data_IF_624820394406
#
_entry.id   IF_624820394406
#
_cell.length_a   1.000
_cell.length_b   1.000
_cell.length_c   1.000
_cell.angle_alpha   90.00
_cell.angle_beta   90.00
_cell.angle_gamma   90.00
#
_symmetry.space_group_name_H-M   'P 1'
#
loop_
_entity.id
_entity.type
_entity.pdbx_description
1 polymer ?
#
# COMPACT_ATOMS: atom_id res chain seq x y z
N UNK A 1 -24.63 -52.23 26.39
CA UNK A 1 -25.75 -51.32 25.98
C UNK A 1 -24.92 -49.81 25.68
N UNK A 2 -24.88 -49.31 24.51
CA UNK A 2 -24.76 -47.97 23.90
C UNK A 2 -23.69 -46.92 24.76
N UNK A 3 -22.28 -46.79 24.55
CA UNK A 3 -21.72 -45.69 25.01
C UNK A 3 -21.32 -44.81 23.26
N UNK A 4 -22.14 -43.69 23.14
CA UNK A 4 -22.26 -42.98 21.81
C UNK A 4 -20.95 -42.41 21.76
N UNK A 5 -19.77 -42.64 20.99
CA UNK A 5 -18.54 -41.84 20.99
C UNK A 5 -19.64 -40.44 20.26
N UNK A 6 -19.62 -39.15 20.80
CA UNK A 6 -19.74 -38.07 19.78
C UNK A 6 -18.65 -37.61 18.91
N UNK A 7 -19.35 -36.93 17.65
CA UNK A 7 -18.68 -36.58 16.65
C UNK A 7 -18.06 -35.48 16.69
N UNK A 8 -16.72 -35.25 16.50
CA UNK A 8 -16.30 -33.90 16.45
C UNK A 8 -16.84 -32.80 15.52
N UNK A 9 -17.72 -31.89 16.32
CA UNK A 9 -18.62 -30.90 15.61
C UNK A 9 -17.38 -30.08 14.85
N UNK A 10 -17.97 -29.60 13.69
CA UNK A 10 -18.03 -28.64 13.35
C UNK A 10 -16.69 -27.49 12.80
N UNK A 11 -15.79 -27.68 11.56
CA UNK A 11 -14.46 -27.35 11.40
C UNK A 11 -14.78 -25.83 12.19
N UNK A 12 -13.56 -25.65 12.87
CA UNK A 12 -12.77 -24.39 13.22
C UNK A 12 -11.75 -24.47 11.93
N UNK A 13 -11.73 -23.80 10.98
CA UNK A 13 -10.49 -23.33 10.36
C UNK A 13 -9.73 -22.78 10.92
N UNK A 14 -8.75 -23.46 11.37
CA UNK A 14 -7.59 -23.29 12.49
C UNK A 14 -6.99 -21.94 11.25
N UNK A 15 -6.55 -20.73 11.78
CA UNK A 15 -5.76 -19.73 11.64
C UNK A 15 -4.81 -20.84 11.21
N UNK A 16 -4.96 -21.57 10.20
CA UNK A 16 -3.46 -21.98 9.53
C UNK A 16 -2.06 -21.34 9.72
N UNK A 17 -1.30 -22.20 9.94
CA UNK A 17 -0.01 -22.07 9.41
C UNK A 17 0.63 -21.34 7.92
N UNK A 18 -0.02 -20.36 7.79
CA UNK A 18 0.12 -19.28 6.72
C UNK A 18 1.58 -19.12 6.95
N UNK A 19 2.84 -19.33 6.79
CA UNK A 19 3.96 -19.21 6.35
C UNK A 19 3.98 -17.85 6.02
N UNK A 20 5.52 -17.16 6.18
CA UNK A 20 5.62 -15.73 5.97
C UNK A 20 5.15 -15.38 4.28
N UNK A 21 4.22 -14.45 4.08
CA UNK A 21 4.27 -14.37 2.46
C UNK A 21 5.48 -13.29 2.38
N UNK A 22 5.74 -14.07 1.38
CA UNK A 22 6.74 -13.18 0.03
C UNK A 22 6.16 -12.15 -0.40
N UNK A 23 6.42 -10.78 -0.44
CA UNK A 23 6.07 -9.68 -1.19
C UNK A 23 6.90 -9.32 -2.03
N UNK A 24 6.25 -8.69 -3.02
CA UNK A 24 7.89 -8.01 -3.69
C UNK A 24 7.42 -6.31 -3.22
N UNK A 25 8.47 -5.73 -2.88
CA UNK A 25 8.66 -4.44 -2.39
C UNK A 25 9.90 -3.62 -3.52
N UNK A 26 9.62 -2.18 -3.93
CA UNK A 26 10.47 -1.21 -4.45
C UNK A 26 10.56 0.02 -3.43
N UNK A 27 11.91 0.34 -3.63
CA UNK A 27 12.23 1.49 -2.85
C UNK A 27 12.73 2.83 -4.21
N UNK A 28 12.03 3.80 -3.64
CA UNK A 28 11.95 4.78 -4.99
C UNK A 28 12.11 6.06 -4.05
N UNK A 29 12.70 7.08 -4.95
CA UNK A 29 13.07 8.37 -4.23
C UNK A 29 11.36 9.29 -4.45
N UNK A 30 11.57 10.01 -2.75
CA UNK A 30 10.34 10.66 -2.88
C UNK A 30 10.19 12.23 -3.48
N UNK A 31 11.50 12.37 -4.48
CA UNK A 31 11.25 13.25 -5.69
C UNK A 31 10.07 12.77 -6.32
N UNK A 32 9.51 11.65 -6.65
CA UNK A 32 8.84 11.51 -7.98
C UNK A 32 7.21 12.11 -7.42
N UNK A 33 7.22 12.52 -6.18
CA UNK A 33 6.25 13.24 -5.89
C UNK A 33 6.26 14.69 -5.80
N UNK A 34 5.13 15.30 -6.12
CA UNK A 34 5.06 17.38 -6.09
C UNK A 34 4.67 17.30 -4.88
N UNK A 35 5.11 18.61 -3.90
CA UNK A 35 4.77 19.29 -2.70
C UNK A 35 3.22 18.58 -2.40
N UNK A 36 2.30 18.97 -4.10
CA UNK A 36 0.75 18.73 -3.25
C UNK A 36 0.86 17.26 -3.41
N UNK A 37 1.29 16.68 -3.67
CA UNK A 37 1.32 14.66 -3.30
C UNK A 37 1.55 14.59 -2.23
N UNK A 38 2.69 15.48 -1.62
CA UNK A 38 3.28 14.93 -0.24
C UNK A 38 2.46 15.27 1.05
N UNK A 39 1.71 16.52 0.43
CA UNK A 39 0.92 16.84 0.87
C UNK A 39 -0.53 16.44 1.58
N UNK A 40 -1.35 15.85 0.36
CA UNK A 40 -2.58 14.93 -0.05
C UNK A 40 -2.09 13.58 0.92
N UNK A 41 -1.07 12.62 0.64
CA UNK A 41 -0.69 11.77 1.34
C UNK A 41 -0.76 11.85 2.97
N UNK A 42 0.22 13.03 3.09
CA UNK A 42 0.11 13.34 4.69
C UNK A 42 -1.21 13.46 5.45
N UNK A 43 -1.72 13.89 4.66
CA UNK A 43 -3.20 14.35 5.07
C UNK A 43 -4.06 13.24 5.39
N UNK A 44 -4.15 12.16 4.21
CA UNK A 44 -4.93 10.64 4.10
C UNK A 44 -4.05 10.03 5.08
N UNK A 45 -3.09 9.95 5.38
CA UNK A 45 -2.37 9.17 6.61
C UNK A 45 -2.69 9.67 8.26
N UNK A 46 -3.11 10.76 8.19
CA UNK A 46 -3.26 11.45 9.55
C UNK A 46 -4.97 11.38 9.62
N UNK A 47 -5.78 11.40 9.18
CA UNK A 47 -7.47 11.29 9.40
C UNK A 47 -7.55 10.65 10.15
N UNK A 48 -8.28 10.70 11.27
CA UNK A 48 -8.92 10.10 12.37
C UNK A 48 -10.33 10.44 12.43
N UNK A 49 -11.17 8.97 13.08
CA UNK A 49 -12.46 8.56 12.99
C UNK A 49 -13.04 8.09 11.84
N UNK A 50 -14.07 7.23 11.37
CA UNK A 50 -14.15 6.35 10.70
C UNK A 50 -13.98 6.00 9.31
N UNK A 51 -13.11 6.82 9.25
CA UNK A 51 -12.56 7.20 7.60
C UNK A 51 -11.12 6.63 7.79
N UNK A 52 -10.34 6.79 8.64
CA UNK A 52 -9.11 6.09 9.00
C UNK A 52 -8.70 4.67 8.13
N UNK A 53 -9.79 3.87 8.59
CA UNK A 53 -9.28 2.37 7.85
C UNK A 53 -9.41 2.60 6.71
N UNK A 54 -9.77 3.57 5.36
CA UNK A 54 -9.78 3.60 4.08
C UNK A 54 -8.62 3.81 3.60
N UNK A 55 -7.03 4.59 4.95
CA UNK A 55 -6.14 4.83 4.07
C UNK A 55 -5.19 4.00 4.57
N UNK A 56 -5.75 2.92 5.69
CA UNK A 56 -4.30 1.94 6.03
C UNK A 56 -3.47 1.23 5.74
N UNK A 57 -3.90 1.49 4.61
CA UNK A 57 -3.18 0.83 2.80
C UNK A 57 -1.66 1.71 2.56
N UNK A 58 -1.66 2.91 3.70
CA UNK A 58 -0.58 3.97 2.96
C UNK A 58 -0.18 4.04 4.40
N UNK A 59 1.06 3.95 4.83
CA UNK A 59 1.80 4.50 5.67
C UNK A 59 2.62 5.55 6.08
N UNK A 60 3.03 6.99 6.66
CA UNK A 60 3.63 8.17 6.34
C UNK A 60 5.22 7.20 7.12
N UNK A 61 6.25 7.71 6.96
CA UNK A 61 7.22 7.55 7.39
C UNK A 61 8.16 8.72 7.63
N UNK A 62 9.24 8.65 8.44
CA UNK A 62 9.65 9.72 8.64
C UNK A 62 10.81 10.46 7.71
N UNK A 63 10.82 9.91 6.73
CA UNK A 63 11.75 10.04 5.35
C UNK A 63 10.49 9.76 3.99
N UNK A 64 9.17 10.29 4.02
CA UNK A 64 8.62 9.53 2.71
C UNK A 64 7.23 8.89 3.70
N UNK A 65 6.92 7.60 2.28
CA UNK A 65 5.74 7.14 2.53
C UNK A 65 5.55 5.44 2.27
N UNK A 66 5.11 4.77 2.45
CA UNK A 66 5.05 3.22 2.01
C UNK A 66 3.29 2.75 1.74
N UNK A 67 3.32 2.42 0.42
CA UNK A 67 2.05 1.97 -0.27
C UNK A 67 2.34 0.45 0.14
N UNK A 68 0.72 -0.09 0.39
CA UNK A 68 0.40 -1.27 0.36
C UNK A 68 -0.39 -1.33 -0.83
N UNK A 69 -0.64 -1.57 -2.19
CA UNK A 69 -1.28 -1.94 -3.33
C UNK A 69 -2.16 -3.11 -3.34
N UNK A 70 -1.55 -4.02 -2.66
CA UNK A 70 -2.43 -5.38 -2.55
C UNK A 70 -3.47 -5.19 -1.32
N UNK A 71 -3.65 -4.46 -0.64
CA UNK A 71 -4.75 -4.05 0.01
C UNK A 71 -5.31 -3.22 -0.52
N UNK A 72 -5.52 -2.77 -1.47
CA UNK A 72 -6.48 -1.84 -2.04
C UNK A 72 -6.07 -1.38 -3.66
N UNK A 73 -7.23 -2.43 -4.40
CA UNK A 73 -7.22 -3.01 -6.11
C UNK A 73 -7.68 -1.77 -6.79
N UNK A 74 -8.30 -0.77 -6.21
CA UNK A 74 -8.70 0.80 -6.77
C UNK A 74 -8.17 2.00 -6.04
N UNK A 75 -6.77 1.40 -5.67
CA UNK A 75 -5.84 2.75 -5.22
C UNK A 75 -5.44 3.90 -5.80
N UNK A 76 -5.07 3.66 -7.24
CA UNK A 76 -4.64 4.74 -7.87
C UNK A 76 -6.54 5.51 -8.58
N UNK A 77 -7.30 5.11 -8.68
CA UNK A 77 -8.48 6.29 -8.85
C UNK A 77 -8.85 6.58 -7.29
N UNK A 78 -8.89 5.85 -6.22
CA UNK A 78 -9.15 6.26 -5.00
C UNK A 78 -7.77 7.46 -4.75
N UNK A 79 -6.81 7.82 -4.70
CA UNK A 79 -6.33 8.55 -5.01
C UNK A 79 -6.45 9.57 -6.08
N UNK A 80 -6.37 9.31 -7.02
CA UNK A 80 -6.37 10.82 -7.85
C UNK A 80 -7.74 11.51 -7.60
N UNK A 81 -9.31 10.51 -7.33
CA UNK A 81 -10.22 11.39 -6.84
C UNK A 81 -9.93 12.02 -5.66
N UNK A 82 -8.63 12.08 -4.64
CA UNK A 82 -8.53 12.83 -3.28
C UNK A 82 -7.17 13.80 -3.93
N UNK A 83 -7.01 13.72 -4.85
CA UNK A 83 -6.16 15.28 -5.65
C UNK A 83 -4.79 14.75 -5.64
N UNK A 84 -4.38 13.46 -5.62
CA UNK A 84 -2.98 12.91 -5.67
C UNK A 84 -2.70 12.55 -7.18
N UNK A 85 -1.53 13.19 -7.89
CA UNK A 85 -1.33 13.60 -8.95
C UNK A 85 -1.48 12.10 -10.18
N UNK A 86 -2.06 12.44 -10.91
CA UNK A 86 -1.77 11.63 -12.30
C UNK A 86 -0.40 10.95 -12.56
N UNK A 87 0.49 12.13 -12.46
CA UNK A 87 1.83 11.25 -12.67
C UNK A 87 2.39 10.39 -11.87
N UNK A 88 1.82 10.61 -10.21
CA UNK A 88 3.04 9.99 -9.53
C UNK A 88 1.64 8.18 -9.69
N UNK A 89 0.29 8.58 -9.68
CA UNK A 89 -0.74 6.87 -10.07
C UNK A 89 -0.23 6.40 -10.90
N UNK A 90 -0.10 6.79 -12.53
CA UNK A 90 0.80 6.30 -13.22
C UNK A 90 2.09 5.52 -13.16
N UNK A 91 2.83 6.16 -12.39
CA UNK A 91 4.43 5.28 -11.70
C UNK A 91 3.64 4.85 -10.82
N UNK A 92 2.83 4.55 -9.84
CA UNK A 92 2.39 3.68 -9.10
C UNK A 92 2.03 2.09 -9.68
N UNK A 93 1.35 2.33 -11.08
CA UNK A 93 0.62 1.19 -11.72
C UNK A 93 1.29 0.46 -12.62
N UNK A 94 2.50 1.31 -12.77
CA UNK A 94 3.35 1.14 -14.10
C UNK A 94 4.69 0.29 -13.34
N UNK A 95 5.25 0.26 -11.68
CA UNK A 95 5.80 -0.24 -11.24
C UNK A 95 5.18 -1.71 -10.75
N UNK A 96 4.15 -1.27 -10.39
CA UNK A 96 2.84 -2.34 -9.78
C UNK A 96 2.74 -3.76 -10.35
N UNK A 97 2.25 -3.29 -12.01
CA UNK A 97 2.13 -3.98 -13.35
C UNK A 97 3.75 -4.50 -13.97
N UNK A 98 4.22 -3.96 -14.01
CA UNK A 98 5.65 -3.99 -14.91
C UNK A 98 6.70 -4.53 -14.25
N UNK A 99 6.86 -4.13 -12.61
CA UNK A 99 7.98 -4.84 -11.69
C UNK A 99 7.49 -5.62 -10.95
N UNK A 100 5.81 -6.19 -10.64
CA UNK A 100 5.13 -6.84 -10.27
C UNK A 100 4.92 -6.65 -8.37
N UNK A 101 5.14 -5.41 -8.60
CA UNK A 101 5.08 -4.72 -6.92
C UNK A 101 4.11 -4.70 -6.53
N UNK A 102 4.09 -4.93 -4.90
CA UNK A 102 2.76 -5.20 -3.97
C UNK A 102 3.20 -4.39 -3.27
N UNK A 103 4.18 -3.64 -2.63
CA UNK A 103 4.73 -2.55 -1.78
C UNK A 103 5.60 -1.87 -2.80
N UNK A 104 5.35 -0.14 -2.10
CA UNK A 104 6.13 0.69 -2.72
C UNK A 104 6.35 1.18 -1.24
N UNK A 105 7.93 1.66 -1.52
CA UNK A 105 8.53 2.72 -0.49
C UNK A 105 9.13 4.04 -1.05
N UNK A 106 8.30 5.05 -0.57
CA UNK A 106 9.04 6.53 -1.36
C UNK A 106 9.88 7.24 0.24
N UNK A 107 11.25 7.72 -0.12
CA UNK A 107 12.37 7.50 0.59
C UNK A 107 13.05 8.91 0.18
N UNK A 108 13.18 10.20 1.08
CA UNK A 108 14.06 10.90 0.92
C UNK A 108 15.64 10.32 0.38
N UNK A 109 16.04 11.05 -0.84
CA UNK A 109 17.47 10.38 -1.41
C UNK A 109 17.49 9.24 -1.64
N UNK A 110 16.19 8.17 -1.58
CA UNK A 110 16.40 6.59 -2.64
C UNK A 110 16.67 7.19 -4.13
N UNK A 111 16.70 5.94 -4.64
CA UNK A 111 17.12 6.34 -6.02
C UNK A 111 15.97 6.36 -6.93
N UNK A 112 16.38 7.48 -7.96
CA UNK A 112 15.47 7.57 -9.03
C UNK A 112 15.15 7.17 -9.98
N UNK A 113 13.72 6.50 -9.95
CA UNK A 113 13.29 5.56 -11.50
C UNK A 113 13.60 6.20 -12.84
N UNK A 114 14.75 5.61 -13.61
CA UNK A 114 14.85 6.26 -14.74
C UNK A 114 13.85 6.56 -15.98
N UNK A 115 13.52 7.90 -16.76
CA UNK A 115 11.99 7.94 -17.29
C UNK A 115 11.05 8.30 -16.91
N UNK A 116 11.03 8.51 -15.37
CA UNK A 116 9.82 9.15 -14.48
C UNK A 116 10.01 10.78 -14.76
N UNK A 117 8.88 11.25 -14.11
CA UNK A 117 8.89 12.98 -13.64
C UNK A 117 9.86 12.95 -12.19
N UNK A 118 10.57 13.81 -12.32
CA UNK A 118 10.95 14.03 -10.81
C UNK A 118 10.99 15.99 -11.19
N UNK A 119 10.35 15.87 -8.89
CA UNK A 119 10.38 17.59 -8.67
C UNK A 119 11.14 18.02 -7.64
N UNK A 120 11.76 19.23 -7.55
CA UNK A 120 12.55 19.64 -6.87
C UNK A 120 11.45 20.05 -5.81
N UNK A 121 11.68 19.83 -4.48
CA UNK A 121 10.92 20.76 -3.59
C UNK A 121 11.36 21.17 -2.05
#
# INVERSE_FOLDING_TARGET
>A
MKNTLKKPQHGMTEAGDRGPEIVRCMLLSASHMTFEDDAVLTMLTNLEGPEEEDWCWIYETAAGFIFRLNACPDACERLEENGLSAALCHLLETVARDYDVQHIQFEIGAAVLPGWPVYEW
#
